data_IF_083388761911
#
_entry.id   IF_083388761911
#
_cell.length_a   1.000
_cell.length_b   1.000
_cell.length_c   1.000
_cell.angle_alpha   90.00
_cell.angle_beta   90.00
_cell.angle_gamma   90.00
#
_symmetry.space_group_name_H-M   'P 1'
#
loop_
_entity.id
_entity.type
_entity.pdbx_description
1 polymer ?
#
# COMPACT_ATOMS: atom_id res chain seq x y z
N UNK A 1 27.49 7.23 -9.64
CA UNK A 1 27.82 5.24 -9.68
C UNK A 1 28.45 4.83 -8.70
N UNK A 2 27.12 4.23 -7.69
CA UNK A 2 27.85 3.36 -7.29
C UNK A 2 25.98 2.36 -6.41
N UNK A 3 26.04 1.44 -6.94
CA UNK A 3 24.62 0.62 -6.86
C UNK A 3 23.88 0.60 -5.38
N UNK A 4 22.62 1.23 -5.35
CA UNK A 4 21.91 0.58 -4.02
C UNK A 4 20.33 -0.26 -5.11
N UNK A 5 20.94 -1.60 -4.54
CA UNK A 5 20.14 -3.09 -5.49
C UNK A 5 19.17 -2.97 -4.08
N UNK A 6 17.65 -2.69 -4.63
CA UNK A 6 16.33 -2.99 -4.11
C UNK A 6 16.45 -4.40 -3.70
N UNK A 7 16.16 -4.80 -2.32
CA UNK A 7 15.01 -6.68 -2.25
C UNK A 7 14.11 -6.35 -1.67
N UNK A 8 13.03 -6.28 -2.50
CA UNK A 8 11.50 -6.70 -1.83
C UNK A 8 11.41 -7.93 -1.22
N UNK A 9 11.20 -8.21 0.18
CA UNK A 9 10.92 -9.08 0.76
C UNK A 9 9.62 -9.28 0.63
N UNK A 10 8.46 -9.99 -0.45
CA UNK A 10 7.18 -10.31 -0.01
C UNK A 10 7.03 -11.47 0.84
N UNK A 11 6.64 -10.78 1.92
CA UNK A 11 6.27 -11.97 3.06
C UNK A 11 4.82 -12.63 2.51
N UNK A 12 5.35 -13.94 1.66
CA UNK A 12 3.97 -14.79 1.66
C UNK A 12 3.03 -15.68 2.75
N UNK A 13 2.46 -14.86 3.67
CA UNK A 13 1.60 -15.20 4.61
C UNK A 13 0.87 -16.56 4.18
N UNK A 14 1.04 -18.00 4.19
CA UNK A 14 0.17 -18.72 3.75
C UNK A 14 -0.69 -19.25 5.32
N UNK A 15 -2.17 -19.27 5.01
CA UNK A 15 -2.98 -19.39 5.57
C UNK A 15 -3.43 -21.00 5.86
N UNK A 16 -3.09 -22.21 6.18
CA UNK A 16 -4.01 -23.15 6.42
C UNK A 16 -4.47 -23.41 7.67
N UNK A 17 -5.45 -23.48 7.03
CA UNK A 17 -7.02 -23.62 7.59
C UNK A 17 -6.77 -25.31 8.12
N UNK A 18 -6.39 -25.72 9.26
CA UNK A 18 -6.95 -26.65 9.77
C UNK A 18 -7.96 -27.17 10.67
N UNK A 19 -9.15 -27.11 10.66
CA UNK A 19 -10.14 -27.73 10.97
C UNK A 19 -10.38 -29.15 11.76
N UNK A 20 -9.99 -29.58 12.76
CA UNK A 20 -10.81 -30.86 13.12
C UNK A 20 -10.68 -30.45 15.17
N UNK A 21 -11.99 -31.05 15.45
CA UNK A 21 -12.17 -30.15 16.60
C UNK A 21 -11.72 -32.28 17.90
N UNK A 22 -12.58 -32.35 18.64
CA UNK A 22 -12.77 -32.82 19.86
C UNK A 22 -12.22 -32.82 21.21
N UNK A 23 -13.08 -32.26 22.01
CA UNK A 23 -13.08 -32.31 23.27
C UNK A 23 -13.47 -33.72 23.97
N UNK A 24 -12.81 -34.38 24.67
CA UNK A 24 -13.02 -35.06 26.02
C UNK A 24 -11.87 -34.60 27.34
N UNK A 25 -13.24 -34.68 28.39
CA UNK A 25 -12.34 -34.34 29.83
C UNK A 25 -11.87 -35.74 30.33
N UNK A 26 -10.76 -35.93 31.62
CA UNK A 26 -10.70 -36.20 32.69
C UNK A 26 -9.66 -36.09 33.50
N UNK A 27 -9.43 -36.06 34.72
CA UNK A 27 -8.89 -35.49 35.75
C UNK A 27 -7.77 -36.54 36.33
N UNK A 28 -7.37 -36.34 36.99
CA UNK A 28 -5.85 -36.62 38.51
C UNK A 28 -5.39 -38.00 38.17
N UNK A 29 -3.93 -38.01 38.59
CA UNK A 29 -4.09 -39.31 39.77
C UNK A 29 -2.38 -38.38 39.95
N UNK A 30 -1.95 -38.27 41.45
CA UNK A 30 -1.03 -38.21 42.67
C UNK A 30 -0.05 -39.23 42.23
N UNK A 31 1.47 -39.21 42.93
CA UNK A 31 2.36 -40.13 43.36
C UNK A 31 3.60 -39.62 43.25
N UNK A 32 3.56 -39.34 44.15
CA UNK A 32 5.07 -39.32 45.37
C UNK A 32 6.57 -40.04 44.91
N UNK A 33 7.68 -39.36 44.78
CA UNK A 33 8.72 -40.46 44.71
C UNK A 33 10.07 -39.64 44.45
N UNK A 34 10.41 -39.02 46.08
CA UNK A 34 11.42 -38.71 46.25
C UNK A 34 13.16 -39.78 46.14
N UNK A 35 14.19 -39.16 45.68
CA UNK A 35 15.15 -39.74 46.55
C UNK A 35 16.98 -38.72 45.41
N UNK A 36 17.42 -38.36 46.23
CA UNK A 36 18.79 -38.02 46.14
C UNK A 36 19.76 -38.57 45.95
N UNK A 37 20.94 -37.96 45.26
CA UNK A 37 22.46 -38.10 45.43
C UNK A 37 22.90 -37.26 44.49
N UNK A 38 23.73 -36.39 44.93
CA UNK A 38 24.77 -36.16 44.82
C UNK A 38 26.22 -36.17 43.39
N UNK A 39 26.73 -35.03 43.09
CA UNK A 39 28.46 -34.78 43.12
C UNK A 39 28.88 -35.38 41.64
N UNK A 40 30.01 -34.35 41.20
CA UNK A 40 30.75 -33.92 40.10
C UNK A 40 32.11 -34.64 40.33
N UNK A 41 32.92 -35.14 39.65
CA UNK A 41 33.44 -33.58 38.86
C UNK A 41 34.19 -33.80 36.99
N UNK A 42 34.48 -33.31 36.46
CA UNK A 42 35.29 -32.89 35.08
C UNK A 42 36.63 -33.76 34.78
N UNK A 43 36.99 -34.27 33.80
CA UNK A 43 38.07 -33.63 33.09
C UNK A 43 38.25 -34.36 31.19
N UNK A 44 39.66 -33.90 30.76
CA UNK A 44 38.98 -33.65 29.38
C UNK A 44 39.69 -34.60 28.29
N UNK A 45 39.43 -34.34 27.11
CA UNK A 45 40.38 -35.03 25.75
C UNK A 45 40.32 -34.46 24.29
N UNK A 46 41.38 -33.93 24.39
CA UNK A 46 42.07 -33.37 23.46
C UNK A 46 41.83 -33.91 22.06
N UNK A 47 42.00 -32.67 20.83
CA UNK A 47 42.18 -32.86 19.49
C UNK A 47 42.74 -33.73 18.91
N UNK A 48 42.44 -34.16 17.00
CA UNK A 48 42.75 -33.52 16.23
C UNK A 48 42.23 -32.65 15.22
N UNK A 49 42.92 -31.38 14.92
CA UNK A 49 42.61 -31.29 12.74
C UNK A 49 43.00 -32.36 11.92
N UNK A 50 42.43 -32.21 10.87
CA UNK A 50 43.07 -31.75 9.97
C UNK A 50 42.40 -30.92 9.00
N UNK A 51 43.49 -29.88 8.26
CA UNK A 51 43.51 -29.27 6.75
C UNK A 51 42.23 -29.14 5.97
N UNK A 52 42.01 -28.03 6.06
CA UNK A 52 42.27 -26.84 4.43
C UNK A 52 41.70 -27.42 3.19
N UNK A 53 40.34 -27.00 2.47
CA UNK A 53 40.38 -26.76 1.29
C UNK A 53 39.91 -25.38 1.59
N UNK A 54 40.25 -24.72 1.21
CA UNK A 54 40.23 -23.71 -0.43
C UNK A 54 39.52 -23.16 -0.74
N UNK A 55 38.99 -21.67 -0.66
CA UNK A 55 38.14 -20.77 -1.61
C UNK A 55 38.62 -20.80 -3.07
N UNK A 56 37.25 -21.04 -3.72
CA UNK A 56 37.43 -20.77 -5.50
C UNK A 56 36.50 -19.72 -5.50
N UNK A 57 36.67 -18.80 -5.88
CA UNK A 57 35.92 -17.40 -6.99
C UNK A 57 35.41 -18.21 -7.82
N UNK A 58 34.44 -17.74 -8.36
CA UNK A 58 34.46 -17.52 -9.99
C UNK A 58 34.41 -15.87 -9.86
N UNK A 59 35.28 -15.33 -10.85
CA UNK A 59 35.13 -14.25 -11.16
C UNK A 59 34.69 -13.85 -13.14
N UNK A 60 33.91 -12.99 -13.32
CA UNK A 60 33.12 -12.90 -14.82
C UNK A 60 33.70 -12.92 -16.12
N UNK A 61 33.25 -13.18 -16.93
CA UNK A 61 33.41 -12.80 -18.09
C UNK A 61 32.30 -12.90 -19.20
N UNK A 62 31.18 -12.21 -19.60
CA UNK A 62 31.60 -10.76 -20.30
C UNK A 62 30.91 -11.69 -21.92
N UNK A 63 29.66 -10.93 -22.69
CA UNK A 63 29.51 -10.78 -23.65
C UNK A 63 28.58 -11.65 -24.35
N UNK A 64 27.36 -11.57 -24.83
CA UNK A 64 26.59 -11.51 -26.16
C UNK A 64 25.58 -10.44 -25.68
N UNK A 65 25.73 -9.35 -26.98
CA UNK A 65 25.16 -8.29 -27.18
C UNK A 65 23.78 -9.03 -28.17
N UNK A 66 22.77 -8.54 -28.39
CA UNK A 66 21.87 -7.70 -29.13
C UNK A 66 20.68 -7.56 -29.05
N UNK A 67 19.81 -6.42 -29.42
CA UNK A 67 19.49 -5.30 -29.07
C UNK A 67 18.39 -5.13 -28.88
N UNK A 68 18.35 -3.20 -28.41
CA UNK A 68 17.60 -2.33 -28.55
C UNK A 68 16.86 -2.43 -29.69
N UNK A 69 14.95 -2.99 -29.66
CA UNK A 69 14.27 -2.49 -30.58
C UNK A 69 13.23 -1.32 -30.37
N UNK A 70 13.70 -0.07 -30.97
CA UNK A 70 12.45 1.38 -31.03
C UNK A 70 11.34 0.37 -31.49
N UNK A 71 9.97 1.24 -30.41
CA UNK A 71 8.89 1.42 -31.18
C UNK A 71 8.36 2.37 -31.16
N UNK A 72 8.06 3.15 -32.38
CA UNK A 72 7.26 4.84 -32.04
C UNK A 72 6.10 3.92 -33.51
N UNK A 73 5.23 4.70 -33.90
CA UNK A 73 3.71 4.27 -34.17
C UNK A 73 3.94 4.56 -35.19
N UNK A 74 3.01 3.96 -36.34
CA UNK A 74 2.60 3.50 -37.63
C UNK A 74 1.31 3.77 -37.86
N UNK A 75 0.69 4.93 -38.35
CA UNK A 75 0.12 5.47 -38.89
C UNK A 75 -0.52 4.75 -40.08
N UNK A 76 -2.18 4.81 -40.03
CA UNK A 76 -2.99 5.16 -41.48
C UNK A 76 -2.60 3.96 -42.46
N UNK A 77 -3.27 2.91 -43.32
CA UNK A 77 -3.49 2.75 -44.75
C UNK A 77 -5.01 2.52 -44.95
N UNK A 78 -5.24 3.56 -45.36
CA UNK A 78 -7.17 3.68 -46.19
C UNK A 78 -6.92 2.23 -47.16
N UNK A 79 -8.19 1.87 -47.43
CA UNK A 79 -8.31 1.21 -48.39
C UNK A 79 -9.95 1.87 -48.98
N UNK A 80 -9.91 2.22 -50.23
CA UNK A 80 -11.16 2.60 -50.53
C UNK A 80 -11.74 1.22 -51.34
N UNK A 81 -12.94 0.67 -51.31
CA UNK A 81 -13.53 0.45 -52.84
C UNK A 81 -15.14 0.14 -52.92
N UNK A 82 -15.76 0.98 -53.66
CA UNK A 82 -16.91 1.38 -54.37
C UNK A 82 -17.81 0.20 -54.21
N UNK A 83 -19.27 0.81 -54.54
CA UNK A 83 -20.12 -0.45 -54.64
C UNK A 83 -22.06 0.36 -54.41
N UNK A 84 -21.90 1.61 -55.32
CA UNK A 84 -23.14 2.23 -55.23
C UNK A 84 -25.02 1.63 -54.87
N UNK A 85 -25.93 2.62 -54.62
CA UNK A 85 -27.22 2.35 -54.83
C UNK A 85 -28.14 1.80 -53.55
N UNK A 86 -29.73 2.47 -53.07
CA UNK A 86 -29.87 3.76 -53.03
C UNK A 86 -30.77 3.97 -51.91
N UNK A 87 -31.96 4.29 -51.78
CA UNK A 87 -31.90 6.52 -50.76
C UNK A 87 -33.11 6.31 -49.44
N UNK A 88 -32.12 6.93 -48.56
CA UNK A 88 -32.56 6.84 -47.52
C UNK A 88 -32.21 7.89 -46.60
N UNK A 89 -33.35 9.46 -47.30
CA UNK A 89 -33.87 10.53 -46.21
C UNK A 89 -32.69 11.17 -45.81
N UNK A 90 -31.99 12.37 -46.17
CA UNK A 90 -31.80 13.45 -45.85
C UNK A 90 -32.31 14.13 -44.13
N UNK A 91 -31.60 13.96 -43.29
CA UNK A 91 -32.09 14.75 -42.22
C UNK A 91 -30.51 15.74 -42.18
N UNK A 92 -30.54 16.52 -43.50
CA UNK A 92 -29.77 17.91 -43.10
C UNK A 92 -30.73 18.69 -42.19
N UNK A 93 -30.90 18.28 -41.20
CA UNK A 93 -31.38 19.57 -39.89
C UNK A 93 -30.18 20.83 -40.02
N UNK A 94 -30.71 22.09 -40.17
CA UNK A 94 -30.14 23.21 -40.07
C UNK A 94 -29.95 23.68 -38.99
N UNK A 95 -28.95 23.44 -38.22
CA UNK A 95 -28.65 23.81 -36.81
C UNK A 95 -29.14 25.61 -36.32
N UNK A 96 -30.38 25.81 -36.32
CA UNK A 96 -30.80 26.40 -34.79
C UNK A 96 -30.49 26.06 -33.30
N UNK A 97 -29.51 25.48 -33.29
CA UNK A 97 -29.23 24.40 -32.45
C UNK A 97 -29.26 24.71 -30.72
N UNK A 98 -30.37 24.69 -30.83
CA UNK A 98 -30.43 24.49 -29.01
C UNK A 98 -30.14 22.94 -28.26
N UNK A 99 -29.97 22.74 -27.07
CA UNK A 99 -29.52 21.45 -26.55
C UNK A 99 -31.15 20.80 -27.17
N UNK A 100 -30.66 19.53 -27.38
CA UNK A 100 -31.65 18.26 -27.27
C UNK A 100 -32.33 17.51 -25.92
N UNK A 101 -33.19 16.78 -25.74
CA UNK A 101 -33.85 16.70 -24.66
C UNK A 101 -33.17 15.74 -23.93
N UNK A 102 -32.27 15.06 -24.53
CA UNK A 102 -31.44 13.64 -23.73
C UNK A 102 -30.15 14.68 -23.72
N UNK A 103 -29.83 15.63 -23.91
CA UNK A 103 -28.56 16.75 -23.85
C UNK A 103 -29.24 17.46 -22.53
N UNK A 104 -30.63 17.72 -22.34
CA UNK A 104 -30.92 18.13 -21.55
C UNK A 104 -30.58 17.63 -20.03
N UNK A 105 -30.78 16.21 -19.99
CA UNK A 105 -31.56 15.44 -19.05
C UNK A 105 -29.99 14.92 -18.92
N UNK A 106 -29.69 14.74 -19.46
CA UNK A 106 -27.59 14.24 -19.06
C UNK A 106 -27.74 15.36 -18.34
N UNK A 107 -27.54 16.89 -18.78
CA UNK A 107 -27.18 17.80 -18.05
C UNK A 107 -27.77 18.11 -16.20
N UNK A 108 -28.72 17.97 -16.21
CA UNK A 108 -29.81 17.34 -15.04
C UNK A 108 -29.41 16.71 -14.37
N UNK A 109 -29.53 15.60 -14.91
CA UNK A 109 -28.28 14.25 -13.69
C UNK A 109 -26.75 14.78 -13.54
N UNK A 110 -25.93 15.02 -14.69
CA UNK A 110 -24.86 15.71 -13.96
C UNK A 110 -25.02 16.58 -12.55
N UNK A 111 -25.91 17.58 -12.34
CA UNK A 111 -26.04 18.28 -11.43
C UNK A 111 -26.36 17.46 -10.15
N UNK A 112 -27.35 16.81 -10.61
CA UNK A 112 -27.61 15.48 -9.50
C UNK A 112 -26.37 14.81 -9.10
N UNK A 113 -25.85 14.81 -9.34
CA UNK A 113 -24.38 13.77 -9.12
C UNK A 113 -23.77 14.49 -8.69
N UNK A 114 -23.13 15.44 -8.93
CA UNK A 114 -21.95 16.63 -8.36
C UNK A 114 -22.77 17.33 -7.32
N UNK A 115 -24.12 17.38 -6.94
CA UNK A 115 -24.69 17.84 -5.60
C UNK A 115 -24.70 16.65 -4.63
N UNK A 116 -24.26 15.20 -4.61
CA UNK A 116 -24.11 14.24 -3.74
C UNK A 116 -22.72 13.55 -3.76
N UNK A 117 -21.90 13.78 -4.57
CA UNK A 117 -20.39 13.45 -4.27
C UNK A 117 -19.18 14.11 -5.72
N UNK A 118 -18.17 14.55 -5.02
CA UNK A 118 -17.42 14.68 -6.27
C UNK A 118 -16.88 13.76 -7.63
N UNK A 119 -16.80 14.00 -8.78
CA UNK A 119 -16.53 13.36 -10.00
C UNK A 119 -15.50 14.29 -10.62
N UNK A 120 -14.63 13.41 -11.25
CA UNK A 120 -13.67 13.91 -12.33
C UNK A 120 -14.31 13.91 -13.55
N UNK A 121 -13.66 14.78 -14.71
CA UNK A 121 -14.99 15.07 -15.98
C UNK A 121 -14.91 13.72 -16.36
N UNK A 122 -13.98 12.64 -16.81
CA UNK A 122 -14.37 11.46 -17.08
C UNK A 122 -15.24 10.51 -16.62
N UNK A 123 -14.87 10.50 -14.94
CA UNK A 123 -15.92 10.18 -13.99
C UNK A 123 -17.22 10.13 -14.28
N UNK A 124 -17.63 11.60 -14.29
CA UNK A 124 -18.96 11.88 -14.50
C UNK A 124 -19.31 11.44 -16.02
N UNK A 125 -18.53 11.70 -17.19
CA UNK A 125 -19.10 10.87 -18.02
C UNK A 125 -19.44 10.14 -18.20
N UNK A 126 -18.33 9.07 -17.56
CA UNK A 126 -18.56 7.04 -17.71
C UNK A 126 -19.99 7.16 -16.60
N UNK A 127 -19.90 7.72 -15.82
CA UNK A 127 -21.50 7.49 -15.23
C UNK A 127 -22.68 8.20 -15.39
N UNK A 128 -22.32 8.91 -16.59
CA UNK A 128 -23.84 9.30 -17.24
C UNK A 128 -23.91 8.51 -18.44
N UNK A 129 -22.97 7.72 -19.09
CA UNK A 129 -22.73 6.90 -19.64
C UNK A 129 -23.42 5.25 -19.65
N UNK A 130 -23.25 5.03 -18.22
CA UNK A 130 -23.87 4.24 -17.47
C UNK A 130 -24.83 3.84 -17.22
N UNK A 131 -25.95 5.31 -16.99
CA UNK A 131 -27.01 5.36 -16.81
C UNK A 131 -27.97 5.55 -18.10
N UNK A 132 -26.95 5.39 -19.11
CA UNK A 132 -27.65 5.41 -20.21
C UNK A 132 -27.99 6.29 -21.50
N UNK A 133 -26.86 7.14 -21.55
CA UNK A 133 -26.53 8.48 -21.94
C UNK A 133 -25.55 8.32 -23.06
N UNK A 134 -26.48 8.76 -24.35
CA UNK A 134 -25.10 8.33 -25.50
C UNK A 134 -24.25 9.02 -24.95
N UNK A 135 -22.74 9.05 -25.74
CA UNK A 135 -21.36 9.36 -25.40
C UNK A 135 -21.43 10.99 -25.80
N UNK A 136 -22.13 11.23 -26.77
CA UNK A 136 -22.45 12.64 -26.95
C UNK A 136 -23.56 13.62 -26.16
N UNK A 137 -24.38 12.75 -25.22
CA UNK A 137 -25.25 13.33 -24.27
C UNK A 137 -24.83 13.66 -22.84
N UNK A 138 -23.78 12.12 -23.06
CA UNK A 138 -23.29 12.44 -21.17
C UNK A 138 -22.10 13.72 -21.62
N UNK A 139 -20.81 13.70 -22.90
CA UNK A 139 -20.29 14.62 -22.92
C UNK A 139 -20.88 16.28 -22.54
N UNK A 140 -22.36 16.51 -23.45
CA UNK A 140 -23.13 17.63 -23.31
C UNK A 140 -22.89 17.56 -22.14
N UNK A 141 -23.98 17.12 -20.92
CA UNK A 141 -23.94 17.11 -19.31
C UNK A 141 -22.56 17.32 -19.02
N UNK A 142 -21.47 16.99 -18.80
CA UNK A 142 -20.19 17.17 -18.22
C UNK A 142 -19.97 18.58 -18.98
N UNK A 143 -19.55 18.73 -20.08
CA UNK A 143 -19.24 20.32 -20.49
C UNK A 143 -20.16 21.85 -20.16
N UNK A 144 -21.19 21.12 -19.85
CA UNK A 144 -22.29 22.56 -19.71
C UNK A 144 -23.02 22.30 -18.02
N UNK A 145 -22.38 21.40 -16.96
CA UNK A 145 -23.03 21.41 -16.16
C UNK A 145 -21.93 22.85 -15.03
N UNK A 146 -20.86 23.46 -15.34
CA UNK A 146 -20.19 24.62 -15.37
C UNK A 146 -19.79 24.04 -14.02
N UNK A 147 -19.52 23.05 -13.46
CA UNK A 147 -18.21 22.22 -13.10
C UNK A 147 -16.89 23.11 -13.06
N UNK A 148 -16.24 23.38 -11.74
CA UNK A 148 -14.98 23.65 -11.15
C UNK A 148 -14.30 22.38 -11.02
N UNK A 149 -13.72 22.01 -12.12
CA UNK A 149 -12.67 20.55 -12.12
C UNK A 149 -11.75 20.79 -11.15
N UNK A 150 -10.97 21.47 -10.70
CA UNK A 150 -9.96 21.62 -9.56
C UNK A 150 -10.99 21.34 -8.23
N UNK A 151 -11.50 22.12 -8.51
CA UNK A 151 -12.64 22.76 -6.80
C UNK A 151 -13.42 20.94 -6.76
N UNK A 152 -13.96 20.15 -7.34
CA UNK A 152 -14.09 18.72 -7.44
C UNK A 152 -12.92 17.91 -6.91
N UNK A 153 -11.75 18.09 -7.26
CA UNK A 153 -10.96 17.58 -7.03
C UNK A 153 -10.28 17.27 -5.45
N UNK A 154 -10.36 18.41 -5.21
CA UNK A 154 -10.28 18.84 -3.50
C UNK A 154 -11.73 18.44 -2.86
N UNK A 155 -12.58 18.49 -3.54
CA UNK A 155 -13.88 17.52 -2.56
C UNK A 155 -13.52 16.27 -2.45
N UNK A 156 -13.32 15.58 -4.03
CA UNK A 156 -12.72 14.40 -3.47
C UNK A 156 -11.87 13.92 -2.74
N UNK A 157 -10.80 14.51 -2.95
CA UNK A 157 -9.64 14.54 -2.01
C UNK A 157 -9.88 14.62 -0.03
N UNK A 158 -10.95 15.85 0.09
CA UNK A 158 -11.60 15.86 1.28
C UNK A 158 -12.21 14.51 1.54
N UNK A 159 -12.90 13.89 0.49
CA UNK A 159 -13.78 12.77 1.20
C UNK A 159 -12.98 11.57 1.49
N UNK A 160 -11.70 11.70 0.36
CA UNK A 160 -10.65 10.17 0.69
C UNK A 160 -10.52 10.53 2.42
N UNK A 161 -9.69 11.54 2.71
CA UNK A 161 -9.14 11.59 3.77
C UNK A 161 -9.83 11.68 4.82
N UNK A 162 -10.97 11.62 4.82
CA UNK A 162 -12.08 11.74 5.93
C UNK A 162 -12.56 10.04 6.07
N UNK A 163 -12.10 9.08 5.85
CA UNK A 163 -12.05 7.53 5.87
C UNK A 163 -10.91 6.95 5.75
N UNK A 164 -9.79 7.27 5.39
CA UNK A 164 -8.75 7.08 5.08
C UNK A 164 -7.42 7.68 5.23
N UNK A 165 -6.28 7.73 5.78
CA UNK A 165 -5.30 8.72 5.72
C UNK A 165 -4.09 8.27 4.19
N UNK A 166 -3.71 8.97 3.51
CA UNK A 166 -2.94 9.26 2.43
C UNK A 166 -1.75 9.74 2.94
N UNK A 167 -0.57 9.07 1.80
CA UNK A 167 0.55 10.22 1.94
C UNK A 167 0.29 11.53 0.62
N UNK A 168 0.77 12.21 0.38
CA UNK A 168 0.91 13.33 -0.45
C UNK A 168 0.85 12.90 -1.90
N UNK A 169 1.66 11.62 -2.33
CA UNK A 169 1.41 11.23 -3.23
C UNK A 169 0.48 10.37 -3.62
N UNK A 170 0.58 9.47 -2.97
CA UNK A 170 -0.82 8.56 -2.43
C UNK A 170 -1.93 9.22 -2.71
N UNK A 171 -2.40 10.24 -2.43
CA UNK A 171 -3.28 11.12 -2.59
C UNK A 171 -3.86 11.26 -4.74
N UNK A 172 -2.64 12.01 -4.69
CA UNK A 172 -2.49 12.14 -6.38
C UNK A 172 -2.84 11.16 -7.16
N UNK A 173 -2.13 10.35 -7.07
CA UNK A 173 -1.91 8.61 -7.46
C UNK A 173 -3.61 8.24 -7.63
N UNK A 174 -4.63 8.11 -6.13
CA UNK A 174 -5.93 7.99 -6.32
C UNK A 174 -6.70 8.94 -6.88
N UNK A 175 -6.47 10.23 -6.88
CA UNK A 175 -7.31 11.07 -7.42
C UNK A 175 -7.24 11.13 -9.19
N UNK A 176 -5.83 10.93 -9.86
CA UNK A 176 -5.59 10.23 -11.24
C UNK A 176 -6.47 8.81 -11.22
N UNK A 177 -6.52 7.63 -10.43
CA UNK A 177 -7.39 6.73 -10.85
C UNK A 177 -8.56 6.79 -10.76
N UNK A 178 -9.13 8.14 -10.02
CA UNK A 178 -10.33 8.51 -10.56
C UNK A 178 -11.12 9.23 -11.82
N UNK A 179 -9.59 9.39 -12.56
CA UNK A 179 -9.81 9.98 -13.84
C UNK A 179 -9.99 11.68 -13.80
N UNK A 180 -9.08 12.15 -12.53
CA UNK A 180 -8.96 13.42 -12.76
C UNK A 180 -7.09 13.75 -13.42
N UNK A 181 -6.73 14.80 -13.81
CA UNK A 181 -5.80 15.17 -14.93
C UNK A 181 -4.78 15.46 -13.81
N UNK A 182 -3.55 14.99 -13.99
CA UNK A 182 -2.48 15.54 -13.31
C UNK A 182 -2.30 16.40 -12.45
N UNK A 183 -2.60 17.33 -13.03
CA UNK A 183 -2.63 18.94 -12.67
C UNK A 183 -3.82 19.18 -11.58
N UNK A 184 -4.72 18.65 -11.85
CA UNK A 184 -6.24 18.68 -10.90
C UNK A 184 -5.96 17.61 -9.85
N UNK A 185 -5.40 16.09 -9.91
CA UNK A 185 -4.65 15.83 -8.61
C UNK A 185 -4.31 16.01 -7.72
N UNK A 186 -2.42 16.86 -8.22
CA UNK A 186 -1.98 17.78 -7.91
C UNK A 186 -2.82 19.30 -7.04
N UNK A 187 -3.28 19.58 -7.75
CA UNK A 187 -4.25 20.99 -6.87
C UNK A 187 -4.84 20.52 -5.56
N UNK A 188 -5.95 19.35 -6.15
CA UNK A 188 -6.83 18.75 -4.89
C UNK A 188 -6.30 18.12 -3.62
N UNK A 189 -5.06 17.23 -3.94
CA UNK A 189 -4.21 17.22 -2.43
C UNK A 189 -3.47 18.09 -2.42
N UNK A 190 -3.20 19.37 -2.70
CA UNK A 190 -2.73 20.60 -2.23
C UNK A 190 -3.30 21.50 -1.17
N UNK A 191 -4.51 21.54 -2.10
CA UNK A 191 -5.71 22.44 -1.39
C UNK A 191 -7.08 21.73 -0.72
N UNK A 192 -6.99 20.66 -0.58
CA UNK A 192 -8.15 19.59 0.34
C UNK A 192 -7.39 19.75 2.20
N UNK A 193 -6.75 20.94 2.46
CA UNK A 193 -6.26 20.85 3.66
C UNK A 193 -5.59 20.06 4.30
N UNK A 194 -5.21 19.32 3.74
CA UNK A 194 -3.63 18.66 4.22
C UNK A 194 -2.67 19.76 5.28
N UNK A 195 -2.99 19.66 6.35
CA UNK A 195 -1.53 19.48 7.42
C UNK A 195 -0.73 18.68 7.43
N UNK A 196 0.01 18.33 7.29
CA UNK A 196 0.64 17.17 6.42
C UNK A 196 1.21 16.00 7.71
N UNK A 197 1.58 16.91 8.93
CA UNK A 197 1.65 16.19 9.86
C UNK A 197 0.48 15.37 10.63
N UNK A 198 -0.64 15.47 9.93
CA UNK A 198 -2.11 14.96 10.92
C UNK A 198 -1.82 13.54 10.01
N UNK A 199 -1.90 13.70 8.38
CA UNK A 199 -1.99 12.50 8.31
C UNK A 199 -1.21 11.60 8.40
N UNK A 200 0.05 11.68 8.38
CA UNK A 200 1.20 10.61 8.61
C UNK A 200 1.09 10.16 10.49
N UNK A 201 0.52 11.26 11.27
CA UNK A 201 0.31 10.71 12.38
C UNK A 201 -0.78 9.85 12.62
N UNK A 202 -2.02 10.24 11.77
CA UNK A 202 -2.95 8.75 12.02
C UNK A 202 -2.82 7.68 11.49
N UNK A 203 -1.93 7.71 10.04
CA UNK A 203 -1.39 6.64 10.01
C UNK A 203 -0.18 5.54 10.63
N UNK A 204 0.36 6.71 11.26
CA UNK A 204 0.97 5.67 11.98
C UNK A 204 0.36 4.91 13.28
N UNK A 205 -0.37 5.53 13.81
CA UNK A 205 -1.60 4.88 15.15
C UNK A 205 -2.14 3.82 14.37
N UNK A 206 -3.00 4.17 12.76
CA UNK A 206 -3.35 2.45 12.53
C UNK A 206 -2.56 1.49 11.96
N UNK A 207 -1.15 1.90 12.28
CA UNK A 207 -0.12 0.92 11.94
C UNK A 207 -0.04 0.13 13.00
N UNK A 208 0.07 0.67 14.30
CA UNK A 208 0.31 0.70 15.65
C UNK A 208 -0.81 -0.22 16.32
N UNK A 209 -1.91 -0.24 15.98
CA UNK A 209 -3.04 -0.68 16.18
C UNK A 209 -3.29 -2.03 15.80
N UNK A 210 -2.20 -2.37 14.34
CA UNK A 210 -2.50 -3.70 13.79
C UNK A 210 -0.75 -4.66 13.98
N UNK A 211 0.10 -3.68 14.04
CA UNK A 211 1.35 -4.20 14.11
C UNK A 211 2.23 -3.51 15.20
N UNK A 212 3.04 -4.44 15.44
CA UNK A 212 4.32 -3.46 16.64
C UNK A 212 5.14 -2.63 15.54
N UNK A 213 6.21 -2.43 15.70
CA UNK A 213 7.18 -1.05 14.80
C UNK A 213 7.92 -0.73 16.14
N UNK A 214 9.47 -1.14 15.58
CA UNK A 214 10.76 0.31 16.41
C UNK A 214 9.81 1.26 15.96
N UNK A 215 10.68 2.53 16.33
CA UNK A 215 10.93 4.02 16.14
C UNK A 215 11.31 4.07 14.52
N UNK A 216 12.00 3.54 14.09
CA UNK A 216 13.19 3.46 13.03
C UNK A 216 11.96 2.66 12.12
N UNK A 217 11.98 1.51 12.13
CA UNK A 217 11.25 1.00 11.82
C UNK A 217 9.56 1.42 11.23
N UNK A 218 9.10 2.29 12.22
CA UNK A 218 8.05 2.87 11.87
C UNK A 218 8.36 4.09 10.48
N UNK A 219 9.36 4.73 10.88
CA UNK A 219 9.68 6.01 10.12
C UNK A 219 10.19 5.76 8.63
N UNK A 220 10.42 4.40 8.19
CA UNK A 220 10.70 3.88 7.41
C UNK A 220 9.58 3.05 6.59
N UNK A 221 8.67 2.63 7.00
CA UNK A 221 7.47 2.09 6.73
C UNK A 221 6.62 3.26 6.13
N UNK A 222 6.49 4.64 7.06
CA UNK A 222 5.70 5.90 6.56
C UNK A 222 6.29 6.31 5.05
N UNK A 223 7.64 6.18 5.06
CA UNK A 223 8.84 6.84 3.88
C UNK A 223 8.23 5.71 2.56
N UNK A 224 8.24 4.81 2.84
CA UNK A 224 7.76 3.81 1.45
C UNK A 224 6.59 3.85 1.32
N UNK A 225 5.04 4.31 2.11
CA UNK A 225 4.22 4.84 1.23
C UNK A 225 4.02 6.02 1.02
N UNK A 226 5.48 6.96 0.96
CA UNK A 226 5.35 8.30 0.15
C UNK A 226 5.12 9.28 1.12
N UNK A 227 5.36 9.04 2.40
CA UNK A 227 5.35 10.34 3.39
C UNK A 227 7.01 10.74 3.21
N UNK A 228 6.55 12.39 3.44
CA UNK A 228 8.27 13.08 3.84
C UNK A 228 8.93 12.81 4.78
N UNK A 229 10.47 12.76 4.84
CA UNK A 229 10.91 11.82 5.86
C UNK A 229 10.36 12.74 7.01
N UNK A 230 10.20 14.13 6.85
CA UNK A 230 9.80 15.33 7.77
C UNK A 230 8.40 14.68 8.57
N UNK A 231 7.32 14.04 7.71
CA UNK A 231 6.61 13.92 8.57
C UNK A 231 6.17 12.71 8.86
N UNK A 232 7.23 11.86 8.29
CA UNK A 232 7.07 10.42 8.55
C UNK A 232 7.74 10.49 10.49
N UNK A 233 9.05 11.57 10.50
CA UNK A 233 9.55 11.53 11.91
C UNK A 233 8.10 12.19 12.82
N UNK A 234 7.87 13.19 12.60
CA UNK A 234 6.53 13.76 12.88
C UNK A 234 5.67 12.78 13.68
N UNK A 235 5.76 11.78 12.52
CA UNK A 235 4.24 11.17 13.30
C UNK A 235 5.31 9.97 14.30
N UNK A 236 5.76 9.84 14.02
CA UNK A 236 6.58 8.64 15.05
C UNK A 236 6.95 9.01 16.33
N UNK A 237 7.24 10.54 16.31
CA UNK A 237 7.45 11.75 17.77
C UNK A 237 6.09 11.99 17.96
N UNK A 238 4.92 12.24 17.38
CA UNK A 238 3.49 12.37 17.99
C UNK A 238 2.37 11.21 18.11
N UNK A 239 2.75 10.02 17.23
CA UNK A 239 1.78 9.11 17.47
C UNK A 239 1.37 8.59 19.07
N UNK A 240 1.99 8.78 19.68
CA UNK A 240 1.95 8.29 21.32
C UNK A 240 2.18 6.71 21.73
N UNK A 241 3.07 6.18 21.03
CA UNK A 241 3.65 4.67 21.18
C UNK A 241 4.34 5.02 22.42
N UNK A 242 4.58 4.28 23.03
CA UNK A 242 5.46 3.74 24.10
C UNK A 242 6.49 2.99 23.73
N UNK A 243 7.57 3.20 22.86
CA UNK A 243 8.60 2.34 22.23
C UNK A 243 9.03 1.04 22.88
N UNK A 244 9.18 1.05 24.60
CA UNK A 244 9.25 0.13 25.06
C UNK A 244 7.91 -0.94 24.98
N UNK A 245 6.67 -0.39 25.12
CA UNK A 245 5.57 -1.25 24.92
C UNK A 245 5.56 -1.80 23.41
N UNK A 246 6.20 -1.04 22.39
CA UNK A 246 6.20 -1.81 21.09
C UNK A 246 7.03 -2.85 21.09
N UNK A 247 8.08 -2.50 21.85
CA UNK A 247 9.04 -3.67 22.01
C UNK A 247 8.71 -4.84 22.42
N UNK A 248 8.08 -5.19 23.42
CA UNK A 248 7.48 -5.76 23.91
C UNK A 248 6.19 -6.68 23.24
N UNK A 249 5.75 -5.91 22.60
CA UNK A 249 4.47 -6.66 21.91
C UNK A 249 5.20 -7.24 20.39
N UNK A 250 6.36 -6.82 20.19
CA UNK A 250 6.89 -7.16 18.84
C UNK A 250 7.51 -8.71 19.44
N UNK A 251 8.50 -8.23 20.52
CA UNK A 251 8.88 -9.86 21.18
C UNK A 251 7.55 -11.05 21.26
N UNK A 252 6.58 -10.45 22.27
CA UNK A 252 5.55 -11.30 22.00
C UNK A 252 4.99 -11.89 20.80
N UNK A 253 5.15 -11.33 19.49
CA UNK A 253 5.09 -11.83 18.56
C UNK A 253 5.39 -12.83 18.19
N UNK A 254 6.76 -12.74 17.78
CA UNK A 254 7.95 -13.78 17.55
C UNK A 254 7.69 -14.82 18.55
N UNK A 255 7.53 -14.87 19.78
CA UNK A 255 7.24 -15.79 20.41
C UNK A 255 6.05 -16.97 20.57
N UNK A 256 5.05 -16.53 20.06
CA UNK A 256 3.83 -16.52 19.48
C UNK A 256 4.14 -17.68 18.19
N UNK A 257 4.94 -17.01 17.44
CA UNK A 257 4.91 -18.20 16.21
C UNK A 257 6.29 -18.86 16.14
N UNK A 258 7.19 -18.81 17.43
CA UNK A 258 8.64 -19.62 17.31
C UNK A 258 9.32 -19.64 18.63
N UNK A 259 9.82 -20.80 18.94
CA UNK A 259 10.63 -20.53 20.38
C UNK A 259 11.89 -19.31 20.39
N UNK A 260 12.40 -18.89 21.21
CA UNK A 260 14.10 -17.89 21.05
C UNK A 260 14.03 -18.14 22.00
N UNK A 261 15.99 -18.32 21.99
CA UNK A 261 16.39 -17.94 23.25
C UNK A 261 16.60 -15.89 23.35
N UNK A 262 16.87 -15.89 24.93
CA UNK A 262 16.98 -14.62 25.59
C UNK A 262 17.68 -13.59 24.11
N UNK A 263 19.31 -14.00 24.00
CA UNK A 263 19.79 -13.41 23.22
C UNK A 263 19.64 -12.97 22.18
N UNK A 264 18.86 -14.31 21.27
CA UNK A 264 18.54 -14.37 20.01
C UNK A 264 17.64 -13.90 19.99
N UNK A 265 16.45 -13.22 20.53
CA UNK A 265 15.06 -12.32 20.70
C UNK A 265 15.64 -10.84 20.35
N UNK A 266 16.55 -10.51 21.37
CA UNK A 266 16.91 -9.34 21.36
C UNK A 266 17.79 -9.03 20.28
N UNK A 267 18.66 -9.87 19.26
CA UNK A 267 19.49 -10.02 18.30
C UNK A 267 18.18 -9.56 17.13
N UNK A 268 16.90 -10.41 17.28
CA UNK A 268 16.06 -10.19 16.30
C UNK A 268 15.66 -8.29 16.59
N UNK A 269 15.00 -8.06 17.73
CA UNK A 269 14.19 -6.64 17.63
C UNK A 269 15.39 -5.70 17.40
N UNK A 270 16.88 -6.38 17.74
CA UNK A 270 17.64 -5.51 17.36
C UNK A 270 18.11 -4.97 15.74
N UNK A 271 17.89 -6.18 15.50
CA UNK A 271 17.57 -6.17 13.56
C UNK A 271 16.23 -5.34 13.40
N UNK A 272 14.94 -5.13 13.62
CA UNK A 272 14.24 -4.46 13.35
C UNK A 272 13.74 -3.11 14.11
N UNK A 273 15.31 -2.58 14.11
CA UNK A 273 15.88 -0.84 14.57
C UNK A 273 14.90 -0.36 16.26
N UNK A 274 14.70 -1.84 16.79
CA UNK A 274 14.90 -1.24 18.34
C UNK A 274 16.14 -0.92 18.67
N UNK A 275 16.31 -0.28 19.49
CA UNK A 275 17.40 0.23 20.22
C UNK A 275 17.99 -1.06 21.04
N UNK A 276 18.88 -1.59 21.77
CA UNK A 276 19.39 -2.09 22.66
C UNK A 276 18.31 -2.29 23.93
N UNK A 277 18.35 -1.36 24.47
CA UNK A 277 17.56 -1.19 26.10
C UNK A 277 16.06 -1.37 25.56
N UNK A 278 15.38 -0.97 24.53
CA UNK A 278 14.14 -1.55 24.39
C UNK A 278 14.18 -2.66 23.88
N UNK A 279 14.76 -3.47 23.45
CA UNK A 279 14.96 -5.11 22.84
C UNK A 279 15.05 -5.93 24.63
N UNK A 280 16.02 -5.42 25.04
CA UNK A 280 16.26 -5.98 26.16
C UNK A 280 14.79 -5.94 27.42
N UNK A 281 14.16 -5.04 27.21
CA UNK A 281 12.83 -4.36 27.99
C UNK A 281 11.74 -5.21 27.38
N UNK A 282 11.75 -5.69 25.76
CA UNK A 282 10.95 -6.52 25.61
C UNK A 282 10.89 -7.62 25.51
N UNK A 283 11.95 -8.26 25.62
CA UNK A 283 12.74 -9.52 26.07
C UNK A 283 11.95 -10.19 27.57
N UNK A 284 12.70 -8.73 28.31
CA UNK A 284 12.20 -9.53 30.11
C UNK A 284 10.78 -9.16 29.97
N UNK A 285 10.06 -8.42 29.39
CA UNK A 285 8.35 -8.35 29.42
C UNK A 285 7.80 -9.12 28.91
N UNK A 286 8.31 -10.39 28.42
CA UNK A 286 7.90 -12.04 27.94
C UNK A 286 8.68 -12.90 28.57
N UNK A 287 9.25 -12.69 29.90
CA UNK A 287 9.79 -13.96 30.84
C UNK A 287 11.15 -14.32 30.32
N UNK A 288 11.98 -13.75 29.50
CA UNK A 288 13.15 -14.24 28.77
C UNK A 288 14.14 -13.47 29.66
#
# INVERSE_FOLDING_TARGET
MKKILAMSLAILIAFTLSACGGITITPADSGSGTQEETATPAVPTDTPVPDKVQSETPDPASQDEVPSGTIKPAQASASDTDGTKTPGKNNTVSPSAGATTGQKNALQKAHSYLSFSAFSYNGLVDQLEYEGFTHEEAVYGADNCGADWDAQAVEKAKSYLKFSSFSHDGLIDQLEYEGFTHDQAVYGADNCGLEGGSQAVAKAKSYLDFSAFSYDGLVEQLEYEGFSHEDAVNAADNCGADWNEQAAKKAKSYLDLSSFSRNGLIDQLEYEGFTHDQAVYGVEANGL
#
